data_IF_877238376375
#
_entry.id   IF_877238376375
#
_cell.length_a   1.000
_cell.length_b   1.000
_cell.length_c   1.000
_cell.angle_alpha   90.00
_cell.angle_beta   90.00
_cell.angle_gamma   90.00
#
_symmetry.space_group_name_H-M   'P 1'
#
loop_
_entity.id
_entity.type
_entity.pdbx_description
1 polymer ?
#
# COMPACT_ATOMS: atom_id res chain seq x y z
N UNK A 1 -6.45 -13.30 10.47
CA UNK A 1 -7.22 -12.81 9.52
C UNK A 1 -6.93 -11.30 9.05
N UNK A 2 -7.29 -10.25 9.74
CA UNK A 2 -7.24 -8.92 9.14
C UNK A 2 -5.44 -8.72 8.86
N UNK A 3 -4.58 -9.14 9.58
CA UNK A 3 -3.29 -8.72 9.03
C UNK A 3 -2.38 -9.95 7.47
N UNK A 4 -3.46 -10.98 7.90
CA UNK A 4 -2.83 -11.50 6.37
C UNK A 4 -3.87 -11.04 5.38
N UNK A 5 -4.77 -10.26 5.77
CA UNK A 5 -5.68 -9.75 4.73
C UNK A 5 -6.64 -11.08 3.92
N UNK A 6 -7.13 -11.76 4.86
CA UNK A 6 -8.74 -12.57 4.70
C UNK A 6 -7.53 -13.56 3.87
N UNK A 7 -6.27 -14.17 4.32
CA UNK A 7 -5.53 -15.43 4.12
C UNK A 7 -4.22 -14.99 3.05
N UNK A 8 -4.84 -13.90 2.08
CA UNK A 8 -3.70 -13.85 0.87
C UNK A 8 -2.16 -13.73 1.75
N UNK A 9 -2.08 -13.03 3.01
CA UNK A 9 -0.52 -13.16 3.27
C UNK A 9 -0.14 -14.57 3.75
N UNK A 10 -1.18 -15.59 3.49
CA UNK A 10 -0.73 -17.14 3.46
C UNK A 10 0.25 -18.06 2.37
N UNK A 11 -0.23 -17.04 1.33
CA UNK A 11 0.56 -17.58 -0.49
C UNK A 11 1.53 -17.88 -0.22
N UNK A 12 2.76 -18.84 -0.47
CA UNK A 12 4.01 -19.31 -0.74
C UNK A 12 4.94 -18.68 -1.03
N UNK A 13 4.65 -17.99 -2.21
CA UNK A 13 5.41 -16.92 -2.78
C UNK A 13 4.99 -15.47 -2.90
N UNK A 14 5.31 -15.02 -2.45
CA UNK A 14 5.37 -13.26 -2.65
C UNK A 14 4.55 -12.65 -2.03
N UNK A 15 3.86 -13.05 -1.16
CA UNK A 15 2.51 -12.90 -0.19
C UNK A 15 2.12 -11.19 -0.39
N UNK A 16 3.35 -10.63 -0.47
CA UNK A 16 3.37 -9.01 -0.68
C UNK A 16 2.79 -8.37 -1.87
N UNK A 17 3.06 -9.51 -2.99
CA UNK A 17 2.98 -8.97 -4.17
C UNK A 17 0.87 -9.42 -4.27
N UNK A 18 1.22 -10.07 -4.07
CA UNK A 18 -0.80 -10.80 -4.09
C UNK A 18 -1.69 -9.77 -2.87
N UNK A 19 -1.47 -9.51 -1.69
CA UNK A 19 -1.42 -8.44 -0.91
C UNK A 19 -1.94 -6.95 -2.13
N UNK A 20 -0.78 -6.18 -2.23
CA UNK A 20 -1.17 -5.43 -3.05
C UNK A 20 -1.89 -5.41 -4.69
N UNK A 21 -1.92 -6.19 -5.07
CA UNK A 21 -2.89 -7.03 -6.33
C UNK A 21 -4.29 -7.45 -5.81
N UNK A 22 -4.72 -7.58 -4.52
CA UNK A 22 -5.95 -7.96 -4.48
C UNK A 22 -6.25 -6.46 -3.89
N UNK A 23 -5.26 -5.81 -3.21
CA UNK A 23 -6.16 -4.26 -3.16
C UNK A 23 -6.70 -3.50 -4.29
N UNK A 24 -6.19 -3.71 -5.29
CA UNK A 24 -6.63 -2.84 -6.72
C UNK A 24 -8.01 -3.33 -7.27
N UNK A 25 -8.61 -4.24 -7.18
CA UNK A 25 -10.01 -4.85 -7.42
C UNK A 25 -11.09 -4.10 -6.02
N UNK A 26 -10.84 -4.27 -5.24
CA UNK A 26 -11.09 -3.55 -3.90
C UNK A 26 -11.06 -2.12 -3.81
N UNK A 27 -9.87 -1.65 -4.12
CA UNK A 27 -10.14 -0.13 -4.28
C UNK A 27 -11.03 0.37 -5.26
N UNK A 28 -11.02 0.03 -6.57
CA UNK A 28 -11.73 0.39 -8.02
C UNK A 28 -13.30 -0.06 -6.96
N UNK A 29 -13.57 -1.24 -6.42
CA UNK A 29 -14.96 -1.30 -6.24
C UNK A 29 -15.69 0.27 -5.47
N UNK A 30 -14.84 0.04 -4.43
CA UNK A 30 -14.68 1.48 -3.18
C UNK A 30 -14.62 2.61 -4.29
N UNK A 31 -13.80 3.20 -5.24
CA UNK A 31 -14.08 4.31 -5.25
C UNK A 31 -15.60 4.73 -6.32
N UNK A 32 -15.78 3.28 -7.14
CA UNK A 32 -16.72 3.72 -8.25
C UNK A 32 -17.91 3.72 -8.05
N UNK A 33 -17.71 2.85 -6.57
CA UNK A 33 -19.45 2.76 -5.79
C UNK A 33 -19.60 4.18 -4.84
N UNK A 34 -18.78 4.70 -4.11
CA UNK A 34 -18.77 5.70 -3.08
C UNK A 34 -17.77 6.80 -3.15
N UNK A 35 -16.65 6.96 -4.08
CA UNK A 35 -15.63 7.98 -4.62
C UNK A 35 -14.46 7.78 -4.06
N UNK A 36 -13.92 9.01 -4.04
CA UNK A 36 -12.65 8.77 -3.37
C UNK A 36 -12.34 9.02 -2.04
N UNK A 37 -13.36 10.04 -1.37
CA UNK A 37 -13.19 9.72 -0.21
C UNK A 37 -13.43 8.95 0.72
N UNK A 38 -14.57 7.53 0.10
CA UNK A 38 -14.65 6.48 0.62
C UNK A 38 -13.08 5.57 0.54
N UNK A 39 -12.63 5.58 -0.61
CA UNK A 39 -11.25 5.16 -0.40
C UNK A 39 -10.10 5.90 0.66
N UNK A 40 -10.45 6.81 0.70
CA UNK A 40 -9.25 7.55 1.73
C UNK A 40 -9.39 7.03 3.41
N UNK A 41 -11.03 6.97 3.50
CA UNK A 41 -11.24 6.33 4.65
C UNK A 41 -11.17 5.20 5.12
N UNK A 42 -11.10 4.44 3.94
CA UNK A 42 -11.16 3.16 3.56
C UNK A 42 -9.76 2.54 3.92
N UNK A 43 -8.29 3.47 3.47
CA UNK A 43 -7.06 4.02 3.41
C UNK A 43 -7.12 4.08 5.03
N UNK A 44 -7.52 5.10 5.73
CA UNK A 44 -7.01 5.36 7.35
C UNK A 44 -7.31 4.32 7.69
N UNK A 45 -8.50 3.92 8.14
CA UNK A 45 -8.70 2.55 8.88
C UNK A 45 -8.23 1.31 8.30
N UNK A 46 -7.58 0.85 7.29
CA UNK A 46 -6.86 0.33 6.84
C UNK A 46 -5.39 0.05 7.77
N UNK A 47 -4.75 1.36 7.98
CA UNK A 47 -3.58 1.39 8.31
C UNK A 47 -3.56 1.91 9.75
N UNK A 48 -4.64 1.79 10.23
CA UNK A 48 -4.95 1.88 12.32
C UNK A 48 -5.01 0.39 12.22
N UNK A 49 -5.72 -0.14 11.82
CA UNK A 49 -6.01 -1.74 11.91
C UNK A 49 -5.07 -2.54 11.64
N UNK A 50 -4.30 -1.95 10.04
CA UNK A 50 -3.02 -2.62 10.53
C UNK A 50 -1.61 -2.57 11.31
N UNK A 51 -1.54 -1.04 12.04
CA UNK A 51 -0.63 -1.22 13.24
C UNK A 51 -0.84 -1.93 14.32
N UNK A 52 -2.08 -2.04 14.47
CA UNK A 52 -3.25 -2.97 15.93
C UNK A 52 -2.85 -4.35 15.64
N UNK A 53 -2.60 -4.89 14.58
CA UNK A 53 -2.92 -5.80 14.04
C UNK A 53 -1.28 -6.86 14.05
N UNK A 54 -0.43 -6.09 13.04
CA UNK A 54 0.84 -6.56 12.27
C UNK A 54 1.30 -6.07 13.93
N UNK A 55 1.31 -5.50 14.86
CA UNK A 55 1.80 -5.06 16.29
C UNK A 55 1.40 -6.54 17.55
N UNK A 56 0.00 -6.71 17.08
CA UNK A 56 -0.14 -8.39 17.77
C UNK A 56 0.40 -9.37 17.14
N UNK A 57 0.56 -9.55 16.31
CA UNK A 57 1.20 -10.91 15.16
C UNK A 57 2.42 -10.82 15.69
N UNK A 58 3.03 -9.35 15.26
CA UNK A 58 4.76 -9.99 15.59
C UNK A 58 4.88 -10.45 17.39
N UNK A 59 4.33 -9.71 18.37
CA UNK A 59 4.17 -9.72 20.03
C UNK A 59 4.12 -11.35 19.63
N UNK A 60 3.03 -11.81 19.08
CA UNK A 60 2.39 -13.73 19.16
C UNK A 60 3.14 -13.99 18.77
N UNK A 61 4.25 -13.87 17.87
CA UNK A 61 5.18 -14.69 17.09
C UNK A 61 6.53 -14.88 17.01
N UNK A 62 6.91 -13.74 18.02
CA UNK A 62 8.22 -13.56 18.25
C UNK A 62 8.94 -12.64 17.36
N UNK A 63 8.50 -12.87 16.02
CA UNK A 63 9.55 -12.14 14.80
C UNK A 63 8.69 -10.60 14.92
N UNK A 64 9.93 -10.01 14.48
CA UNK A 64 9.52 -8.68 14.37
C UNK A 64 8.76 -8.26 12.94
N UNK A 65 8.76 -8.79 11.70
CA UNK A 65 7.73 -8.81 10.89
C UNK A 65 7.44 -10.21 10.02
N UNK A 66 6.40 -10.36 10.31
CA UNK A 66 6.12 -12.07 10.12
C UNK A 66 5.74 -11.74 8.73
N UNK A 67 6.36 -12.36 7.27
CA UNK A 67 6.42 -12.19 6.14
C UNK A 67 4.60 -12.76 5.98
N UNK A 68 3.79 -12.84 6.51
CA UNK A 68 2.54 -13.64 6.34
C UNK A 68 1.60 -12.22 6.47
N UNK A 69 1.62 -11.14 7.40
CA UNK A 69 1.07 -9.76 7.23
C UNK A 69 1.41 -9.43 6.15
N UNK A 70 0.40 -8.77 5.49
CA UNK A 70 -0.17 -7.88 4.29
C UNK A 70 -0.77 -6.68 3.91
N UNK A 71 -1.09 -6.46 5.03
CA UNK A 71 -2.45 -5.06 5.37
C UNK A 71 -1.52 -4.06 5.27
N UNK A 72 0.03 -3.76 5.78
CA UNK A 72 0.79 -2.64 4.94
C UNK A 72 0.56 -2.49 3.74
N UNK A 73 0.90 -3.88 2.73
CA UNK A 73 1.26 -3.65 1.17
C UNK A 73 -0.58 -3.09 0.98
N UNK A 74 -1.39 -3.51 1.37
CA UNK A 74 -3.22 -2.82 1.21
C UNK A 74 -3.18 -1.37 1.20
N UNK A 75 -2.87 -1.19 2.26
CA UNK A 75 -3.19 0.21 3.28
C UNK A 75 -2.17 0.95 2.01
N UNK A 76 -0.89 0.84 1.57
CA UNK A 76 0.20 1.58 1.13
C UNK A 76 -0.88 1.53 -0.04
N UNK A 77 -0.84 0.50 -0.74
CA UNK A 77 -1.32 0.38 -2.04
C UNK A 77 -2.20 1.16 -2.14
N UNK A 78 -3.49 1.62 -1.79
CA UNK A 78 -4.29 2.10 -1.32
C UNK A 78 -4.33 3.83 -1.19
N UNK A 79 -2.83 4.19 -0.81
CA UNK A 79 -2.69 5.28 -0.69
C UNK A 79 -2.31 5.65 -2.12
N UNK A 80 -1.63 4.90 -2.36
CA UNK A 80 -0.72 5.64 -4.31
C UNK A 80 -2.48 5.78 -5.18
N UNK A 81 -3.48 4.61 -4.68
CA UNK A 81 -4.53 4.64 -5.46
C UNK A 81 -5.28 5.55 -4.99
N UNK A 82 -5.05 6.85 -4.28
CA UNK A 82 -5.31 7.73 -4.26
C UNK A 82 -5.33 9.13 -5.14
N UNK A 83 -4.16 8.73 -5.67
CA UNK A 83 -3.45 9.85 -6.47
C UNK A 83 -3.68 8.58 -8.19
N UNK A 84 -4.31 8.18 -8.36
CA UNK A 84 -4.48 7.65 -9.77
C UNK A 84 -6.01 7.85 -10.19
N UNK A 85 -5.71 8.19 -11.27
CA UNK A 85 -7.18 7.88 -12.02
C UNK A 85 -8.29 7.00 -11.91
N UNK A 86 -8.93 6.75 -12.11
CA UNK A 86 -10.12 5.44 -11.92
C UNK A 86 -9.52 4.89 -13.92
N UNK A 87 -8.72 4.45 -14.05
CA UNK A 87 -8.37 3.95 -15.08
C UNK A 87 -8.01 2.75 -15.20
N UNK A 88 -7.77 1.72 -15.90
CA UNK A 88 -7.12 0.51 -15.83
C UNK A 88 -5.25 0.59 -15.79
N UNK A 89 -4.93 1.65 -17.17
CA UNK A 89 -3.60 1.58 -17.29
C UNK A 89 -2.66 2.62 -15.79
N UNK A 90 -3.61 3.43 -15.61
CA UNK A 90 -3.12 3.89 -14.31
C UNK A 90 -3.36 2.89 -12.57
N UNK A 91 -3.76 2.22 -12.60
CA UNK A 91 -3.92 1.67 -11.60
C UNK A 91 -2.61 0.43 -12.04
N UNK A 92 -2.42 -0.30 -12.94
CA UNK A 92 -1.65 -0.59 -13.24
C UNK A 92 -0.54 0.02 -13.21
N UNK A 93 0.19 1.00 -13.47
CA UNK A 93 1.31 1.97 -13.48
C UNK A 93 1.28 2.30 -11.35
N UNK A 94 0.63 2.39 -10.96
CA UNK A 94 0.47 2.40 -9.51
C UNK A 94 0.59 1.26 -8.89
N UNK A 95 0.33 0.31 -9.05
CA UNK A 95 0.65 -0.68 -8.39
C UNK A 95 2.66 -0.93 -9.08
N UNK A 96 2.75 -0.80 -9.83
CA UNK A 96 4.22 -1.02 -10.53
C UNK A 96 4.81 -0.21 -9.33
N UNK A 97 4.92 0.77 -9.66
CA UNK A 97 5.51 2.17 -8.81
C UNK A 97 5.64 1.51 -7.68
N UNK A 98 4.34 0.59 -7.10
CA UNK A 98 4.50 0.69 -5.60
C UNK A 98 5.72 -0.23 -5.00
N UNK A 99 5.42 -1.75 -5.98
CA UNK A 99 6.07 -2.48 -6.30
C UNK A 99 7.54 -2.32 -5.83
N UNK A 100 7.92 -1.61 -6.75
CA UNK A 100 9.55 -1.20 -7.98
C UNK A 100 10.28 -0.71 -5.73
N UNK A 101 8.87 0.62 -5.45
CA UNK A 101 9.46 1.45 -4.26
C UNK A 101 9.70 0.23 -2.69
N UNK A 102 8.64 -0.82 -3.00
CA UNK A 102 8.19 -1.52 -1.21
C UNK A 102 9.95 -2.64 -1.80
N UNK A 103 9.82 -3.00 -3.30
CA UNK A 103 11.16 -4.20 -3.36
C UNK A 103 12.46 -3.70 -2.99
N UNK A 104 12.82 -2.34 -3.60
CA UNK A 104 13.86 -1.80 -3.65
C UNK A 104 14.50 -0.46 -2.82
N UNK A 105 14.01 -1.14 -1.56
CA UNK A 105 13.58 0.22 0.07
C UNK A 105 14.81 1.43 -0.17
N UNK A 106 14.64 2.46 -1.25
CA UNK A 106 15.18 3.47 -0.88
C UNK A 106 15.72 3.55 0.27
N UNK A 107 16.82 4.24 0.50
CA UNK A 107 17.35 4.27 2.03
C UNK A 107 16.30 5.00 2.74
N UNK A 108 15.74 5.40 2.45
CA UNK A 108 14.91 6.27 3.52
C UNK A 108 13.97 5.51 4.24
N UNK A 109 13.42 4.62 3.51
CA UNK A 109 12.88 3.29 3.53
C UNK A 109 13.35 2.33 4.59
N UNK A 110 14.54 2.25 4.24
CA UNK A 110 15.32 1.27 4.87
C UNK A 110 15.94 2.32 6.22
N UNK A 111 15.64 3.35 6.46
CA UNK A 111 16.04 4.27 7.65
C UNK A 111 15.09 4.11 8.98
N UNK A 112 13.91 4.07 8.45
CA UNK A 112 12.37 3.53 9.07
C UNK A 112 12.49 2.72 9.64
N UNK A 113 12.95 1.38 8.95
CA UNK A 113 12.82 -0.23 9.29
C UNK A 113 13.99 -0.27 10.57
N UNK A 114 15.17 0.78 10.62
CA UNK A 114 15.45 0.41 11.29
C UNK A 114 15.47 0.91 12.90
N UNK A 115 14.50 1.98 12.84
CA UNK A 115 14.71 2.95 14.07
C UNK A 115 13.31 2.31 14.35
N UNK A 116 12.02 1.91 14.11
CA UNK A 116 11.03 2.00 14.34
C UNK A 116 10.49 0.70 14.33
N UNK A 117 10.23 -0.30 15.15
CA UNK A 117 10.00 -1.60 15.65
C UNK A 117 8.62 -1.80 15.95
N UNK A 118 8.46 -3.05 15.64
CA UNK A 118 6.61 -3.31 16.29
C UNK A 118 5.51 -3.12 14.96
N UNK A 119 4.35 -3.02 15.25
CA UNK A 119 3.10 -2.73 13.90
C UNK A 119 3.59 -1.56 13.00
N UNK A 120 3.84 -0.49 14.18
CA UNK A 120 3.87 1.07 13.57
C UNK A 120 5.36 0.82 12.42
N UNK A 121 6.41 -0.09 12.41
CA UNK A 121 7.78 0.19 11.95
C UNK A 121 7.02 -0.65 10.81
N UNK A 122 6.35 -1.91 10.52
CA UNK A 122 5.57 -2.89 9.60
C UNK A 122 4.97 -1.69 8.69
N UNK A 123 4.37 -0.89 8.94
CA UNK A 123 3.18 -0.10 8.54
C UNK A 123 4.28 0.74 7.52
N UNK A 124 4.97 1.35 8.38
CA UNK A 124 5.58 2.68 8.01
C UNK A 124 6.48 2.41 7.37
N UNK A 125 7.48 1.13 7.03
CA UNK A 125 8.31 0.87 5.53
C UNK A 125 7.32 1.20 4.20
N UNK A 126 6.14 0.49 4.42
CA UNK A 126 5.33 0.38 2.88
C UNK A 126 4.49 1.46 2.82
N UNK A 127 4.34 2.70 3.58
CA UNK A 127 3.71 3.81 3.64
C UNK A 127 4.71 4.70 2.95
N UNK A 128 5.74 4.72 3.54
CA UNK A 128 7.12 5.45 2.57
C UNK A 128 7.57 5.48 1.37
N UNK A 129 7.12 4.04 1.17
CA UNK A 129 7.59 3.65 -0.34
C UNK A 129 6.25 3.65 -1.32
N UNK A 130 5.56 3.98 -0.37
CA UNK A 130 4.12 4.42 -1.31
C UNK A 130 4.21 5.66 -1.12
N UNK A 131 4.83 6.71 -0.40
CA UNK A 131 4.75 8.18 -0.74
C UNK A 131 5.76 8.31 -1.79
N UNK A 132 6.94 7.57 -1.62
CA UNK A 132 7.40 7.66 -3.16
C UNK A 132 7.08 7.61 -4.24
N UNK A 133 6.17 6.31 -4.59
CA UNK A 133 5.23 6.03 -5.66
C UNK A 133 4.74 7.28 -6.22
N UNK A 134 4.16 7.56 -5.09
CA UNK A 134 2.89 8.88 -5.32
C UNK A 134 3.60 9.99 -6.06
N UNK A 135 4.55 10.56 -5.73
CA UNK A 135 5.55 11.42 -5.41
C UNK A 135 5.84 11.13 -7.11
N UNK A 136 6.64 10.32 -7.90
CA UNK A 136 6.76 9.93 -9.40
C UNK A 136 5.62 9.77 -10.00
N UNK A 137 4.68 9.11 -9.66
CA UNK A 137 3.23 9.09 -10.29
C UNK A 137 2.91 10.07 -10.20
N UNK A 138 2.80 11.21 -9.53
CA UNK A 138 2.22 12.66 -9.81
C UNK A 138 3.17 13.45 -11.03
N UNK A 139 4.63 13.38 -10.53
CA UNK A 139 5.30 13.85 -11.69
C UNK A 139 5.00 13.43 -12.97
N UNK A 140 4.80 12.07 -13.49
CA UNK A 140 4.88 11.36 -14.19
C UNK A 140 3.16 11.86 -15.15
N UNK A 141 2.26 12.22 -14.37
CA UNK A 141 1.03 12.83 -14.78
C UNK A 141 1.00 14.20 -15.37
N UNK A 142 1.60 14.92 -14.94
CA UNK A 142 2.12 16.53 -14.69
C UNK A 142 2.89 16.49 -16.03
N UNK A 143 3.71 15.60 -16.40
CA UNK A 143 4.82 15.45 -17.85
C UNK A 143 4.24 14.52 -18.97
N UNK A 144 2.65 13.90 -18.41
CA UNK A 144 2.49 13.41 -19.39
C UNK A 144 1.29 13.85 -19.99
N UNK A 145 1.00 15.30 -19.83
CA UNK A 145 0.10 16.05 -20.13
C UNK A 145 -1.50 15.98 -19.72
N UNK A 146 -1.68 14.46 -18.63
CA UNK A 146 -2.85 14.42 -18.74
C UNK A 146 -3.68 14.88 -17.54
N UNK A 147 -3.11 16.41 -16.75
CA UNK A 147 -3.76 17.13 -16.51
C UNK A 147 -3.90 18.21 -17.80
N UNK A 148 -3.80 18.07 -18.96
CA UNK A 148 -4.18 18.76 -19.73
C UNK A 148 -5.57 19.36 -20.24
N UNK A 149 -6.30 20.41 -19.32
CA UNK A 149 -7.55 20.93 -19.63
C UNK A 149 -8.39 19.92 -20.95
N UNK A 150 -9.34 19.32 -20.60
CA UNK A 150 -10.56 19.59 -21.17
C UNK A 150 -11.28 20.96 -21.09
N UNK A 151 -10.68 21.55 -21.57
CA UNK A 151 -11.60 23.25 -22.02
C UNK A 151 -12.68 22.43 -23.00
#
# INVERSE_FOLDING_TARGET
MLGTWFGVGLLPVMPGTWGSLAALPCAWVIRSLWGLAALAVACAIAVAVGCWAAGTIAKASGVQDPGAIVIDEVAAQWLVLLAAPLDPPSYAAAFLLFRIFDIWKPWLVGLADRRVHGGLGIMLDDLLAAVCAVLVFLVALMTSGAFGVRT
#
